data_IF_175060046111
#
_entry.id   IF_175060046111
#
_cell.length_a   1.000
_cell.length_b   1.000
_cell.length_c   1.000
_cell.angle_alpha   90.00
_cell.angle_beta   90.00
_cell.angle_gamma   90.00
#
_symmetry.space_group_name_H-M   'P 1'
#
loop_
_entity.id
_entity.type
_entity.pdbx_description
1 polymer ?
#
# COMPACT_ATOMS: atom_id res chain seq x y z
N UNK A 1 -17.06 7.40 -2.93
CA UNK A 1 -16.40 7.31 -4.08
C UNK A 1 -16.86 6.86 -5.32
N UNK A 2 -16.91 7.21 -6.57
CA UNK A 2 -17.68 6.23 -7.45
C UNK A 2 -16.35 5.29 -8.28
N UNK A 3 -17.02 4.39 -8.88
CA UNK A 3 -15.22 3.27 -9.27
C UNK A 3 -15.26 4.47 -10.71
N UNK A 4 -15.73 5.58 -11.71
CA UNK A 4 -15.39 5.96 -11.99
C UNK A 4 -14.23 7.09 -11.87
N UNK A 5 -14.21 7.44 -10.90
CA UNK A 5 -13.60 8.75 -10.46
C UNK A 5 -12.08 8.25 -10.23
N UNK A 6 -12.05 6.71 -9.53
CA UNK A 6 -10.75 5.95 -9.00
C UNK A 6 -10.24 5.98 -10.19
N UNK A 7 -10.53 5.65 -11.62
CA UNK A 7 -10.58 5.13 -13.05
C UNK A 7 -9.67 6.05 -13.84
N UNK A 8 -10.01 7.46 -13.52
CA UNK A 8 -9.57 8.35 -13.77
C UNK A 8 -8.31 8.95 -13.21
N UNK A 9 -8.37 8.48 -11.49
CA UNK A 9 -6.80 8.69 -10.88
C UNK A 9 -6.16 7.80 -11.47
N UNK A 10 -6.48 6.63 -11.20
CA UNK A 10 -5.40 5.70 -11.94
C UNK A 10 -4.22 6.12 -13.39
N UNK A 11 -5.33 6.69 -14.07
CA UNK A 11 -4.82 6.66 -15.31
C UNK A 11 -3.92 8.14 -15.60
N UNK A 12 -4.05 8.87 -14.49
CA UNK A 12 -3.51 10.14 -14.58
C UNK A 12 -1.93 10.04 -13.64
N UNK A 13 -2.08 9.39 -12.54
CA UNK A 13 -0.97 8.61 -11.87
C UNK A 13 -0.06 8.24 -12.32
N UNK A 14 -0.53 6.93 -13.75
CA UNK A 14 0.14 6.33 -14.55
C UNK A 14 0.76 6.54 -15.48
N UNK A 15 0.48 8.04 -16.04
CA UNK A 15 0.81 8.61 -16.90
C UNK A 15 1.72 9.67 -16.03
N UNK A 16 1.96 10.61 -14.99
CA UNK A 16 2.43 11.17 -14.01
C UNK A 16 3.67 10.10 -13.64
N UNK A 17 3.79 8.82 -13.48
CA UNK A 17 5.14 7.91 -13.34
C UNK A 17 6.13 7.99 -14.43
N UNK A 18 5.38 8.13 -15.42
CA UNK A 18 6.05 8.07 -16.97
C UNK A 18 6.66 9.61 -17.15
N UNK A 19 6.88 10.15 -16.61
CA UNK A 19 7.55 11.75 -16.16
C UNK A 19 8.01 12.00 -15.29
N UNK A 20 9.53 12.71 -15.84
CA UNK A 20 10.17 13.22 -14.89
C UNK A 20 9.78 13.86 -13.58
N UNK A 21 10.57 14.05 -12.43
CA UNK A 21 10.06 14.17 -11.19
C UNK A 21 9.69 15.70 -11.04
N UNK A 22 10.98 16.15 -12.11
CA UNK A 22 10.96 17.83 -11.80
C UNK A 22 9.81 18.31 -12.89
N UNK A 23 9.59 17.81 -14.13
CA UNK A 23 8.03 18.18 -14.35
C UNK A 23 6.95 17.25 -14.64
N UNK A 24 6.48 16.66 -13.70
CA UNK A 24 5.61 15.85 -13.26
C UNK A 24 4.70 16.62 -12.66
N UNK A 25 4.51 17.22 -11.63
CA UNK A 25 4.10 18.63 -11.02
C UNK A 25 3.50 19.34 -11.97
N UNK A 26 4.24 19.96 -13.22
CA UNK A 26 3.69 20.36 -14.34
C UNK A 26 2.40 19.77 -14.63
N UNK A 27 2.98 18.76 -15.42
CA UNK A 27 2.40 18.06 -16.29
C UNK A 27 1.22 17.36 -15.55
N UNK A 28 1.00 17.31 -14.12
CA UNK A 28 -0.27 16.78 -13.41
C UNK A 28 -1.13 17.96 -13.32
N UNK A 29 -0.59 19.40 -13.23
CA UNK A 29 -1.56 20.69 -13.03
C UNK A 29 -1.86 20.87 -14.40
N UNK A 30 -1.28 20.51 -15.55
CA UNK A 30 -2.29 21.10 -16.55
C UNK A 30 -2.96 19.70 -17.54
N UNK A 31 -3.03 18.29 -16.90
CA UNK A 31 -3.77 17.25 -17.19
C UNK A 31 -5.21 17.13 -16.13
N UNK A 32 -4.82 17.90 -14.64
CA UNK A 32 -6.34 17.78 -14.13
C UNK A 32 -7.29 19.26 -14.13
N UNK A 33 -6.54 20.16 -14.59
CA UNK A 33 -7.25 21.58 -15.30
C UNK A 33 -7.83 21.94 -13.94
N UNK A 34 -9.48 22.34 -13.85
CA UNK A 34 -10.22 22.81 -12.82
C UNK A 34 -10.74 22.00 -11.94
N UNK A 35 -10.39 20.48 -12.06
CA UNK A 35 -10.75 19.36 -11.05
C UNK A 35 -9.80 19.16 -10.26
N UNK A 36 -10.32 20.02 -9.25
CA UNK A 36 -9.46 20.79 -7.69
C UNK A 36 -9.21 19.13 -6.98
N UNK A 37 -10.51 18.73 -6.88
CA UNK A 37 -10.18 17.34 -6.23
C UNK A 37 -9.53 16.01 -7.00
N UNK A 38 -9.67 15.98 -8.08
CA UNK A 38 -8.56 14.78 -8.47
C UNK A 38 -7.16 15.29 -9.15
N UNK A 39 -6.99 16.61 -8.50
CA UNK A 39 -5.38 16.94 -9.03
C UNK A 39 -4.95 16.61 -7.16
N UNK A 40 -5.61 17.64 -6.32
CA UNK A 40 -5.10 16.43 -4.70
C UNK A 40 -4.96 15.55 -4.49
N UNK A 41 -6.18 14.43 -5.15
CA UNK A 41 -5.92 12.95 -4.45
C UNK A 41 -4.61 12.36 -5.81
N UNK A 42 -4.56 12.82 -6.62
CA UNK A 42 -3.13 12.46 -7.59
C UNK A 42 -1.76 12.87 -6.90
N UNK A 43 -1.73 14.23 -6.45
CA UNK A 43 -0.70 14.72 -5.78
C UNK A 43 -0.61 14.02 -4.37
N UNK A 44 -1.55 13.31 -3.89
CA UNK A 44 -1.27 12.63 -2.48
C UNK A 44 -1.05 11.47 -2.43
N UNK A 45 -1.28 10.59 -3.71
CA UNK A 45 -0.69 9.17 -3.82
C UNK A 45 0.82 9.75 -4.56
N UNK A 46 0.96 10.48 -5.34
CA UNK A 46 2.62 11.03 -5.45
C UNK A 46 3.56 11.13 -4.59
N UNK A 47 2.83 11.54 -3.80
CA UNK A 47 3.45 11.97 -2.40
C UNK A 47 3.82 10.78 -1.36
N UNK A 48 2.97 10.06 -1.84
CA UNK A 48 3.35 8.43 -1.14
C UNK A 48 3.56 7.12 -1.53
N UNK A 49 4.28 8.12 -3.12
CA UNK A 49 4.80 6.74 -3.72
C UNK A 49 6.45 7.89 -3.76
N UNK A 50 6.51 9.00 -3.91
CA UNK A 50 8.14 9.40 -3.16
C UNK A 50 8.40 9.18 -1.83
N UNK A 51 7.71 9.21 -1.01
CA UNK A 51 7.77 8.65 0.33
C UNK A 51 8.27 6.92 0.67
N UNK A 52 8.03 6.63 -0.61
CA UNK A 52 8.63 4.83 -0.40
C UNK A 52 9.64 5.02 -0.38
N UNK A 53 10.35 5.54 -0.50
CA UNK A 53 12.06 5.27 0.37
C UNK A 53 12.07 5.19 1.76
N UNK A 54 11.07 5.24 2.20
CA UNK A 54 10.47 4.31 4.18
C UNK A 54 10.33 3.15 3.62
N UNK A 55 11.31 2.27 3.07
CA UNK A 55 11.15 0.50 2.83
C UNK A 55 9.62 0.23 3.86
N UNK A 56 8.65 -0.13 3.07
CA UNK A 56 7.52 -0.59 3.45
C UNK A 56 7.52 -1.83 4.03
N UNK A 57 8.46 -2.25 4.38
CA UNK A 57 9.33 -3.44 5.32
C UNK A 57 9.25 -3.17 7.03
N UNK A 58 9.48 -1.70 6.63
CA UNK A 58 9.64 -1.39 8.29
C UNK A 58 8.06 -1.32 8.99
N UNK A 59 7.65 -1.67 9.86
CA UNK A 59 6.41 -1.72 10.57
C UNK A 59 6.05 -0.22 11.44
N UNK A 60 5.20 0.36 10.34
CA UNK A 60 4.07 1.57 10.82
C UNK A 60 4.38 1.99 12.15
N UNK A 61 5.09 1.19 13.10
CA UNK A 61 5.48 1.29 14.64
C UNK A 61 7.04 1.88 14.65
N UNK A 62 7.24 3.05 14.36
CA UNK A 62 8.91 3.33 13.56
C UNK A 62 9.90 2.52 14.55
N UNK A 63 10.89 3.06 14.65
CA UNK A 63 12.37 2.46 14.62
C UNK A 63 12.38 1.81 15.85
N UNK A 64 11.92 2.07 17.02
CA UNK A 64 12.04 1.21 18.59
C UNK A 64 11.54 0.70 18.90
N UNK A 65 10.40 -0.26 17.61
CA UNK A 65 9.61 -1.33 17.72
C UNK A 65 10.44 -2.91 17.83
N UNK A 66 11.17 -3.12 19.14
CA UNK A 66 12.19 -4.02 19.45
C UNK A 66 10.60 -5.41 19.57
N UNK A 67 10.89 -6.02 19.15
CA UNK A 67 10.27 -7.60 18.87
C UNK A 67 11.17 -8.05 20.06
N UNK A 68 10.78 -7.91 21.80
CA UNK A 68 11.08 -8.13 22.76
C UNK A 68 10.68 -10.18 22.50
N UNK A 69 11.66 -11.05 23.52
CA UNK A 69 11.55 -12.45 23.35
C UNK A 69 10.72 -12.95 23.43
N UNK A 70 9.35 -12.54 23.98
CA UNK A 70 7.78 -12.60 23.62
C UNK A 70 7.43 -13.09 22.52
N UNK A 71 7.90 -12.24 21.41
CA UNK A 71 7.76 -12.54 20.09
C UNK A 71 7.84 -13.35 19.00
N UNK A 72 8.98 -14.21 19.64
CA UNK A 72 10.01 -15.49 19.26
C UNK A 72 8.65 -16.46 19.71
N UNK A 73 8.14 -16.84 20.44
CA UNK A 73 6.74 -17.56 20.96
C UNK A 73 6.24 -17.32 20.10
N UNK A 74 5.69 -16.20 19.88
CA UNK A 74 4.78 -16.24 18.93
C UNK A 74 4.46 -16.94 17.10
N UNK A 75 6.35 -16.69 17.21
CA UNK A 75 6.55 -17.69 15.70
C UNK A 75 6.44 -18.60 15.70
N UNK A 76 6.75 -19.81 16.97
CA UNK A 76 6.72 -20.64 17.09
C UNK A 76 5.35 -21.79 17.04
N UNK A 77 4.17 -20.75 17.60
CA UNK A 77 2.85 -21.61 17.53
C UNK A 77 2.87 -21.28 16.15
N UNK A 78 1.97 -22.55 15.46
CA UNK A 78 1.22 -22.56 14.39
C UNK A 78 0.37 -20.96 14.33
N UNK A 79 0.30 -20.30 13.46
CA UNK A 79 -0.53 -18.81 13.16
C UNK A 79 -1.55 -19.07 12.83
N UNK A 80 -2.18 -20.55 12.44
CA UNK A 80 -3.36 -20.85 11.90
C UNK A 80 -4.46 -22.10 12.82
N UNK A 81 -5.27 -22.07 13.10
CA UNK A 81 -5.68 -23.10 14.09
C UNK A 81 -5.88 -24.35 13.05
N UNK A 82 -5.71 -25.57 13.56
CA UNK A 82 -6.12 -27.03 12.87
C UNK A 82 -6.91 -26.82 12.01
N UNK A 83 -8.52 -26.77 12.42
CA UNK A 83 -9.59 -26.20 11.47
C UNK A 83 -10.11 -24.98 11.66
N UNK A 84 -10.67 -24.82 10.71
CA UNK A 84 -11.72 -23.47 10.29
C UNK A 84 -12.29 -24.28 10.12
N UNK A 85 -13.80 -24.58 11.13
CA UNK A 85 -14.82 -25.46 10.68
C UNK A 85 -14.79 -26.15 10.39
N UNK A 86 -15.79 -27.03 8.86
CA UNK A 86 -15.15 -28.33 8.45
C UNK A 86 -14.25 -28.35 7.67
N UNK A 87 -13.04 -27.51 7.76
CA UNK A 87 -12.09 -26.97 6.59
C UNK A 87 -11.05 -26.96 7.47
N UNK A 88 -9.92 -28.22 6.98
CA UNK A 88 -8.50 -28.03 7.37
C UNK A 88 -7.47 -27.24 6.74
N UNK A 89 -6.59 -26.58 6.97
CA UNK A 89 -6.02 -25.53 6.19
C UNK A 89 -4.47 -26.95 5.68
N UNK A 90 -4.00 -27.04 4.89
CA UNK A 90 -3.49 -28.02 4.21
C UNK A 90 -1.54 -28.09 4.39
N UNK A 91 -1.73 -26.53 3.68
CA UNK A 91 -0.03 -25.51 3.86
C UNK A 91 -0.47 -24.03 3.25
N UNK A 92 0.68 -23.63 4.06
CA UNK A 92 0.39 -21.70 3.85
C UNK A 92 1.56 -21.65 2.26
N UNK A 93 0.43 -20.74 1.43
CA UNK A 93 0.90 -20.18 0.20
C UNK A 93 1.81 -18.83 0.66
N UNK A 94 1.05 -17.74 1.17
CA UNK A 94 1.75 -16.90 1.61
C UNK A 94 0.64 -15.92 2.55
N UNK A 95 1.67 -14.72 3.05
CA UNK A 95 1.05 -13.74 4.10
C UNK A 95 1.43 -12.31 3.80
N UNK A 96 0.23 -11.68 3.91
CA UNK A 96 0.13 -10.18 3.55
C UNK A 96 -0.32 -9.25 5.05
N UNK A 97 -0.35 -8.23 4.79
CA UNK A 97 -1.34 -6.81 5.55
C UNK A 97 -2.88 -7.77 5.91
N UNK A 98 -3.70 -7.85 4.95
CA UNK A 98 -4.76 -8.72 5.10
C UNK A 98 -4.83 -10.02 5.26
N UNK A 99 -3.70 -10.82 5.47
CA UNK A 99 -4.00 -12.05 5.99
C UNK A 99 -3.30 -13.03 5.59
N UNK A 100 -3.45 -14.33 5.40
CA UNK A 100 -2.63 -15.53 5.22
C UNK A 100 -3.53 -16.16 4.28
N UNK A 101 -2.86 -17.13 3.35
CA UNK A 101 -3.21 -18.55 2.00
C UNK A 101 -2.45 -19.65 1.83
#
# INVERSE_FOLDING_TARGET
MRSDDWDRIEDVFTRALAEDESTRATWVHATCGDDHDLRVRVEELLESHDCEDTNLDVPALGPAFHIGETGLELLTRPDHPDAIGPWKPIERLGRGGMGEV
#
